data_IF_376134693862
#
_entry.id   IF_376134693862
#
_cell.length_a   1.000
_cell.length_b   1.000
_cell.length_c   1.000
_cell.angle_alpha   90.00
_cell.angle_beta   90.00
_cell.angle_gamma   90.00
#
_symmetry.space_group_name_H-M   'P 1'
#
loop_
_entity.id
_entity.type
_entity.pdbx_description
1 polymer ?
#
# COMPACT_ATOMS: atom_id res chain seq x y z
N UNK A 1 13.71 17.12 16.95
CA UNK A 1 12.16 16.07 17.17
C UNK A 1 12.30 15.09 16.44
N UNK A 2 12.03 13.93 16.83
CA UNK A 2 11.83 12.93 15.50
C UNK A 2 10.54 12.74 15.39
N UNK A 3 10.02 13.06 14.04
CA UNK A 3 8.39 12.72 14.29
C UNK A 3 8.42 11.15 13.86
N UNK A 4 7.73 10.69 14.39
CA UNK A 4 6.76 9.27 14.53
C UNK A 4 6.57 9.45 12.96
N UNK A 5 7.40 8.39 11.91
CA UNK A 5 6.51 8.26 10.81
C UNK A 5 5.61 7.28 10.74
N UNK A 6 4.05 8.06 9.93
CA UNK A 6 3.22 6.92 9.67
C UNK A 6 4.00 5.47 9.53
N UNK A 7 3.11 4.47 9.96
CA UNK A 7 3.84 3.06 9.60
C UNK A 7 2.95 2.99 8.42
N UNK A 8 2.25 3.18 7.26
CA UNK A 8 1.85 3.57 6.06
C UNK A 8 2.72 3.97 5.05
N UNK A 9 3.54 5.11 5.35
CA UNK A 9 4.35 6.04 4.78
C UNK A 9 5.60 5.20 4.13
N UNK A 10 5.95 4.24 4.58
CA UNK A 10 6.66 3.16 3.72
C UNK A 10 6.62 2.61 2.37
N UNK A 11 4.71 2.29 2.18
CA UNK A 11 4.29 1.53 0.97
C UNK A 11 4.46 2.62 -0.21
N UNK A 12 3.71 3.96 0.14
CA UNK A 12 4.14 4.98 -0.66
C UNK A 12 5.58 5.19 -1.15
N UNK A 13 6.68 5.14 0.02
CA UNK A 13 7.86 4.94 -0.71
C UNK A 13 8.68 4.05 -1.57
N UNK A 14 8.05 2.98 -1.09
CA UNK A 14 8.13 1.20 -1.97
C UNK A 14 7.91 1.82 -3.21
N UNK A 15 6.66 2.50 -3.38
CA UNK A 15 6.03 2.66 -4.79
C UNK A 15 6.36 3.96 -5.46
N UNK A 16 6.99 5.58 -4.65
CA UNK A 16 7.00 6.87 -5.14
C UNK A 16 8.79 7.10 -5.51
N UNK A 17 9.46 6.21 -5.27
CA UNK A 17 11.03 6.45 -5.37
C UNK A 17 11.86 7.22 -7.00
N UNK A 18 10.39 7.47 -7.59
CA UNK A 18 10.38 7.42 -9.19
C UNK A 18 11.37 6.18 -10.41
N UNK A 19 11.76 6.85 -11.09
CA UNK A 19 11.95 5.67 -12.50
C UNK A 19 12.98 4.75 -11.76
N UNK A 20 14.16 5.26 -11.53
CA UNK A 20 15.14 3.91 -10.75
C UNK A 20 15.02 3.47 -9.43
N UNK A 21 14.47 3.63 -8.65
CA UNK A 21 14.00 3.26 -7.53
C UNK A 21 12.60 2.89 -6.82
N UNK A 22 11.34 3.16 -7.77
CA UNK A 22 10.43 1.91 -7.51
C UNK A 22 10.43 0.95 -7.55
N UNK A 23 10.03 -0.11 -6.79
CA UNK A 23 9.23 -1.28 -6.78
C UNK A 23 7.85 -1.75 -7.07
N UNK A 24 7.69 -3.14 -7.66
CA UNK A 24 6.31 -3.42 -6.95
C UNK A 24 6.10 -3.92 -5.43
N UNK A 25 5.28 -3.96 -4.85
CA UNK A 25 5.17 -4.43 -3.79
C UNK A 25 5.27 -5.87 -4.06
N UNK A 26 5.52 -6.75 -2.33
CA UNK A 26 6.11 -7.98 -2.69
C UNK A 26 4.19 -8.70 -1.46
N UNK A 27 3.68 -9.37 -1.86
CA UNK A 27 2.69 -10.11 -1.61
C UNK A 27 2.16 -10.02 0.03
N UNK A 28 3.01 -9.86 0.95
CA UNK A 28 3.07 -9.38 2.27
C UNK A 28 2.75 -8.06 2.31
N UNK A 29 4.07 -6.92 1.65
CA UNK A 29 3.57 -5.51 1.42
C UNK A 29 2.07 -5.02 0.98
N UNK A 30 1.51 -5.89 -0.15
CA UNK A 30 0.40 -5.62 -0.40
C UNK A 30 -0.79 -5.58 0.57
N UNK A 31 -0.60 -7.03 1.05
CA UNK A 31 -1.79 -7.75 2.33
C UNK A 31 -1.84 -6.65 3.76
N UNK A 32 -0.47 -6.51 3.68
CA UNK A 32 -0.34 -5.69 4.71
C UNK A 32 -1.14 -4.00 4.77
N UNK A 33 -0.58 -3.38 3.60
CA UNK A 33 -1.37 -1.92 2.93
C UNK A 33 -2.65 -2.26 2.77
N UNK A 34 -3.20 -2.80 2.12
CA UNK A 34 -4.56 -3.10 1.67
C UNK A 34 -5.48 -3.29 3.16
N UNK A 35 -4.98 -4.23 4.25
CA UNK A 35 -5.21 -4.61 5.61
C UNK A 35 -5.07 -3.06 6.12
N UNK A 36 -4.55 -2.34 5.70
CA UNK A 36 -4.26 -0.70 6.62
C UNK A 36 -5.36 0.46 6.30
N UNK A 37 -5.24 0.42 5.08
CA UNK A 37 -6.40 0.96 4.52
C UNK A 37 -7.82 0.71 4.64
N UNK A 38 -8.33 -0.69 4.49
CA UNK A 38 -9.91 -1.37 4.51
C UNK A 38 -9.65 -0.98 6.36
N UNK A 39 -9.28 -1.10 7.42
CA UNK A 39 -9.24 -1.22 8.53
C UNK A 39 -9.11 0.89 8.96
N UNK A 40 -9.21 1.57 7.70
CA UNK A 40 -9.26 2.74 8.04
C UNK A 40 -7.78 3.82 8.88
N UNK A 41 -6.62 3.04 8.82
CA UNK A 41 -5.54 3.02 9.62
C UNK A 41 -4.47 3.33 8.51
N UNK A 42 -5.37 4.60 7.37
CA UNK A 42 -3.95 5.07 6.71
C UNK A 42 -5.16 7.31 7.05
N UNK A 43 -4.00 8.13 6.44
CA UNK A 43 -4.64 9.55 6.49
C UNK A 43 -4.99 9.54 4.96
N UNK A 44 -5.67 10.44 5.05
CA UNK A 44 -6.09 10.52 3.29
C UNK A 44 -5.18 11.38 2.40
N UNK A 45 -4.29 11.78 2.70
CA UNK A 45 -3.29 12.14 1.89
C UNK A 45 -2.16 11.31 1.69
N UNK A 46 -2.21 9.91 2.68
CA UNK A 46 -1.17 9.16 2.36
C UNK A 46 -2.28 7.88 0.94
N UNK A 47 -3.63 7.94 1.28
CA UNK A 47 -4.41 7.00 0.67
C UNK A 47 -4.34 7.81 -0.56
N UNK A 48 -4.43 8.84 -1.11
CA UNK A 48 -4.56 9.75 -2.43
C UNK A 48 -3.00 9.07 -2.87
N UNK A 49 -2.14 9.52 -2.35
CA UNK A 49 -0.68 9.42 -2.66
C UNK A 49 -0.72 7.54 -3.33
N UNK A 50 -1.04 6.84 -2.42
CA UNK A 50 -0.98 5.68 -2.75
C UNK A 50 -1.51 5.09 -4.25
N UNK A 51 -2.67 5.42 -3.74
CA UNK A 51 -3.53 5.36 -5.20
C UNK A 51 -2.84 5.90 -6.23
N UNK A 52 -2.71 6.64 -6.34
CA UNK A 52 -1.67 7.61 -7.62
C UNK A 52 -0.54 7.06 -7.83
N UNK A 53 -0.22 6.48 -7.29
CA UNK A 53 1.52 5.92 -7.63
C UNK A 53 1.39 4.37 -7.75
N UNK A 54 -0.26 3.68 -7.64
CA UNK A 54 -0.45 2.46 -7.89
C UNK A 54 -1.21 2.49 -9.77
N UNK A 55 -1.88 3.89 -9.64
CA UNK A 55 -2.43 3.85 -11.40
C UNK A 55 -1.31 3.93 -12.27
N UNK A 56 -0.08 4.89 -11.99
CA UNK A 56 0.72 5.14 -12.83
C UNK A 56 1.78 3.53 -12.92
N UNK A 57 2.09 2.97 -11.81
CA UNK A 57 2.92 1.96 -12.05
C UNK A 57 2.45 0.46 -12.35
N UNK A 58 0.55 0.64 -12.87
CA UNK A 58 0.13 -0.26 -12.53
C UNK A 58 0.78 -2.04 -11.59
N UNK A 59 -0.91 -2.32 -11.33
CA UNK A 59 -0.41 -3.55 -10.38
C UNK A 59 0.09 -4.53 -11.08
N UNK A 60 0.93 -5.45 -10.22
CA UNK A 60 1.53 -6.72 -10.69
C UNK A 60 0.12 -7.94 -9.92
N UNK A 61 0.83 -9.39 -10.40
CA UNK A 61 -0.30 -10.48 -9.70
C UNK A 61 -0.04 -10.92 -7.89
N UNK A 62 1.08 -10.71 -8.01
CA UNK A 62 1.29 -10.73 -6.06
C UNK A 62 0.73 -9.38 -5.68
N UNK A 63 0.50 -8.12 -6.13
CA UNK A 63 0.15 -7.10 -5.28
C UNK A 63 -1.62 -7.40 -5.52
N UNK A 64 -2.25 -7.98 -6.78
CA UNK A 64 -3.20 -8.33 -6.54
C UNK A 64 -3.54 -9.56 -6.19
N UNK A 65 -2.92 -10.04 -5.37
CA UNK A 65 -3.38 -11.44 -4.64
C UNK A 65 -3.23 -10.79 -3.30
N UNK A 66 -1.96 -9.93 -3.01
CA UNK A 66 -2.47 -9.57 -1.54
C UNK A 66 -3.27 -8.56 -1.01
N UNK A 67 -3.42 -8.07 -2.42
CA UNK A 67 -4.80 -6.95 -1.86
C UNK A 67 -6.33 -7.67 -1.92
N UNK A 68 -6.28 -8.88 -2.61
CA UNK A 68 -7.54 -9.46 -2.57
C UNK A 68 -7.59 -10.31 -1.30
N UNK A 69 -6.79 -10.63 -0.80
CA UNK A 69 -6.91 -11.70 0.56
C UNK A 69 -6.81 -10.63 1.85
N UNK A 70 -6.30 -9.64 1.57
CA UNK A 70 -6.64 -8.67 2.74
C UNK A 70 -8.09 -7.98 2.73
N UNK A 71 -9.02 -8.36 1.41
CA UNK A 71 -10.31 -7.87 1.20
C UNK A 71 -11.24 -8.99 1.80
N UNK A 72 -11.24 -10.62 1.75
CA UNK A 72 -11.65 -11.59 1.86
C UNK A 72 -10.99 -11.47 3.78
N UNK A 73 -10.25 -11.19 4.65
CA UNK A 73 -9.55 -11.52 5.49
C UNK A 73 -10.71 -10.21 6.56
N UNK A 74 -10.98 -9.03 5.94
CA UNK A 74 -11.61 -7.84 6.37
C UNK A 74 -13.10 -8.08 6.57
N UNK A 75 -13.55 -8.56 5.14
CA UNK A 75 -15.02 -9.41 5.13
C UNK A 75 -15.54 -10.44 6.09
N UNK A 76 -14.39 -11.68 6.22
CA UNK A 76 -14.57 -12.97 6.91
C UNK A 76 -15.93 -12.37 8.01
N UNK A 77 -16.37 -13.56 8.50
CA UNK A 77 -17.17 -12.96 9.73
C UNK A 77 -16.88 -13.11 11.10
#
# INVERSE_FOLDING_TARGET
MTSIEHPFAQFVRILGKGRKGSRSLTYQEALDAMGMILRGKTEDVQLGAFMMLLRVKEENADELAGFTQATKDFIAP
#
